data_IF_341302378019
#
_entry.id   IF_341302378019
#
_cell.length_a   1.000
_cell.length_b   1.000
_cell.length_c   1.000
_cell.angle_alpha   90.00
_cell.angle_beta   90.00
_cell.angle_gamma   90.00
#
_symmetry.space_group_name_H-M   'P 1'
#
loop_
_entity.id
_entity.type
_entity.pdbx_description
1 polymer ?
#
# COMPACT_ATOMS: atom_id res chain seq x y z
N UNK A 1 7.71 -14.37 2.76
CA UNK A 1 8.37 -14.71 1.99
C UNK A 1 9.15 -14.28 1.25
N UNK A 2 10.39 -14.15 0.78
CA UNK A 2 11.78 -13.03 0.55
C UNK A 2 11.71 -13.61 -1.02
N UNK A 3 11.50 -12.69 -1.90
CA UNK A 3 11.32 -12.38 -3.21
C UNK A 3 13.05 -11.61 -3.54
N UNK A 4 14.00 -12.00 -4.12
CA UNK A 4 15.41 -10.90 -4.41
C UNK A 4 15.26 -10.95 -5.90
N UNK A 5 14.87 -10.09 -6.98
CA UNK A 5 15.41 -9.85 -8.08
C UNK A 5 15.84 -8.42 -8.24
N UNK A 6 16.49 -8.04 -9.49
CA UNK A 6 16.77 -6.64 -9.84
C UNK A 6 15.60 -6.10 -10.41
N UNK A 7 16.32 -4.44 -9.94
CA UNK A 7 15.12 -3.50 -10.58
C UNK A 7 14.89 -3.66 -12.05
N UNK A 8 13.48 -2.88 -12.24
CA UNK A 8 12.74 -3.14 -13.33
C UNK A 8 12.60 -4.37 -13.34
N UNK A 9 12.23 -5.81 -12.58
CA UNK A 9 11.47 -6.62 -13.26
C UNK A 9 10.64 -7.24 -12.38
N UNK A 10 9.33 -6.15 -12.53
CA UNK A 10 8.29 -6.51 -11.78
C UNK A 10 8.04 -6.68 -10.49
N UNK A 11 8.72 -6.45 -9.75
CA UNK A 11 8.56 -6.52 -8.08
C UNK A 11 7.42 -5.85 -7.49
N UNK A 12 6.86 -4.54 -8.39
CA UNK A 12 5.48 -3.96 -8.25
C UNK A 12 4.53 -4.78 -8.25
N UNK A 13 4.36 -5.04 -9.51
CA UNK A 13 2.99 -6.18 -9.72
C UNK A 13 3.09 -7.28 -8.60
N UNK A 14 4.30 -8.43 -8.55
CA UNK A 14 4.16 -9.28 -7.42
C UNK A 14 3.73 -8.46 -6.76
N UNK A 15 4.15 -7.71 -5.93
CA UNK A 15 3.68 -7.09 -4.58
C UNK A 15 1.85 -6.74 -4.75
N UNK A 16 1.38 -6.58 -6.02
CA UNK A 16 -0.10 -6.09 -6.30
C UNK A 16 -0.57 -7.78 -6.19
N UNK A 17 -0.22 -8.98 -6.80
CA UNK A 17 -0.48 -10.38 -6.55
C UNK A 17 -0.11 -10.88 -5.52
N UNK A 18 0.45 -10.48 -4.24
CA UNK A 18 0.34 -10.81 -3.37
C UNK A 18 -1.04 -10.26 -1.98
N UNK A 19 -1.22 -8.88 -2.73
CA UNK A 19 -2.24 -7.96 -1.88
C UNK A 19 -3.70 -8.70 -2.25
N UNK A 20 -3.79 -9.31 -3.41
CA UNK A 20 -4.99 -9.70 -3.97
C UNK A 20 -5.35 -10.79 -3.12
N UNK A 21 -4.13 -11.83 -3.53
CA UNK A 21 -3.93 -13.38 -2.49
C UNK A 21 -4.25 -12.85 -1.25
N UNK A 22 -3.81 -12.06 -0.65
CA UNK A 22 -3.60 -11.70 0.92
C UNK A 22 -5.31 -11.03 1.29
N UNK A 23 -6.20 -10.27 0.55
CA UNK A 23 -7.01 -9.64 0.30
C UNK A 23 -8.58 -10.82 0.66
N UNK A 24 -8.05 -11.74 -0.51
CA UNK A 24 -9.04 -12.52 -1.31
C UNK A 24 -10.35 -11.70 -1.28
N UNK A 25 -11.52 -11.86 -1.31
CA UNK A 25 -12.67 -11.05 -1.51
C UNK A 25 -13.88 -10.36 -0.61
N UNK A 26 -12.63 -10.62 0.92
CA UNK A 26 -12.96 -9.80 2.12
C UNK A 26 -13.02 -8.50 2.25
N UNK A 27 -13.24 -7.61 3.22
CA UNK A 27 -12.19 -6.40 3.57
C UNK A 27 -11.55 -6.65 4.07
N UNK A 28 -10.41 -5.50 4.52
CA UNK A 28 -9.22 -5.57 5.40
C UNK A 28 -8.21 -4.59 5.24
N UNK A 29 -6.62 -4.55 5.60
CA UNK A 29 -5.96 -4.25 5.21
C UNK A 29 -4.63 -4.41 4.85
N UNK A 30 -3.92 -3.79 3.35
CA UNK A 30 -2.58 -3.95 2.96
C UNK A 30 -1.90 -2.93 3.19
N UNK A 31 -0.56 -2.81 3.63
CA UNK A 31 -0.01 -1.98 3.52
C UNK A 31 1.14 -2.50 2.48
N UNK A 32 1.60 -1.72 1.76
CA UNK A 32 3.01 -1.86 0.76
C UNK A 32 4.25 -0.62 1.38
N UNK A 33 4.92 -0.74 1.99
CA UNK A 33 6.23 -0.31 2.12
C UNK A 33 7.06 -0.27 1.15
N UNK A 34 7.76 1.33 0.51
CA UNK A 34 8.62 1.94 -0.17
C UNK A 34 9.43 2.83 0.62
N UNK A 35 10.72 2.26 -0.16
CA UNK A 35 12.12 3.62 0.68
C UNK A 35 11.58 4.68 0.05
N UNK A 36 11.54 5.08 -1.24
CA UNK A 36 11.26 6.30 -1.76
C UNK A 36 9.83 7.16 -2.03
N UNK A 37 9.69 8.29 -1.34
CA UNK A 37 8.46 8.87 -2.22
C UNK A 37 8.19 9.07 -3.60
N UNK A 38 9.26 8.87 -4.86
CA UNK A 38 9.05 8.62 -5.95
C UNK A 38 8.45 7.67 -6.54
N UNK A 39 8.76 6.56 -5.90
CA UNK A 39 8.38 5.07 -5.93
C UNK A 39 7.23 4.64 -4.96
N UNK A 40 6.91 5.47 -4.36
CA UNK A 40 5.74 4.94 -3.74
C UNK A 40 4.01 5.70 -4.59
N UNK A 41 4.86 6.67 -5.59
CA UNK A 41 3.70 7.25 -6.03
C UNK A 41 3.98 6.90 -7.36
N UNK A 42 4.57 6.04 -7.53
CA UNK A 42 4.45 4.77 -9.12
C UNK A 42 3.92 3.85 -8.38
N UNK A 43 3.63 3.21 -7.28
CA UNK A 43 2.93 2.16 -6.49
C UNK A 43 1.39 2.47 -6.19
N UNK A 44 1.15 4.05 -5.92
CA UNK A 44 -0.20 4.48 -5.93
C UNK A 44 -0.63 4.35 -7.07
N UNK A 45 -0.10 4.92 -8.03
CA UNK A 45 -0.92 4.73 -9.44
C UNK A 45 -1.05 3.38 -9.93
N UNK A 46 -0.06 2.63 -9.83
CA UNK A 46 -0.15 0.84 -10.39
C UNK A 46 -1.42 0.92 -9.74
N UNK A 47 -1.82 0.61 -7.97
CA UNK A 47 -2.59 0.31 -7.54
C UNK A 47 -4.14 0.98 -8.25
N UNK A 48 -4.22 2.28 -8.53
CA UNK A 48 -5.44 3.16 -9.31
C UNK A 48 -5.77 2.53 -10.32
N UNK A 49 -4.41 2.14 -11.25
CA UNK A 49 -5.18 1.52 -12.38
C UNK A 49 -5.57 0.16 -12.02
N UNK A 50 -5.10 -1.05 -11.30
CA UNK A 50 -5.67 -2.23 -11.29
C UNK A 50 -6.59 -2.84 -10.65
N UNK A 51 -6.61 -2.04 -9.65
CA UNK A 51 -7.38 -2.07 -8.05
C UNK A 51 -9.26 -1.60 -8.69
N UNK A 52 -10.01 -2.77 -8.08
CA UNK A 52 -11.54 -2.36 -8.21
C UNK A 52 -11.95 -0.61 -7.91
N UNK A 53 -12.61 0.02 -8.33
CA UNK A 53 -12.65 1.38 -7.87
C UNK A 53 -13.00 1.68 -6.40
N UNK A 54 -14.03 0.90 -5.91
CA UNK A 54 -14.65 0.72 -4.58
C UNK A 54 -13.38 0.52 -3.25
N UNK A 55 -12.33 -0.17 -3.77
CA UNK A 55 -10.66 0.21 -3.09
C UNK A 55 -10.18 1.47 -2.46
N UNK A 56 -10.07 1.51 -1.54
CA UNK A 56 -9.52 3.21 -0.72
C UNK A 56 -8.15 2.55 -1.15
N UNK A 57 -7.27 3.99 -1.50
CA UNK A 57 -5.89 3.56 -1.89
C UNK A 57 -5.11 5.11 -1.10
N UNK A 58 -4.74 4.38 0.28
CA UNK A 58 -3.83 5.39 0.99
C UNK A 58 -2.59 5.77 0.89
N UNK A 59 -2.39 6.41 0.60
CA UNK A 59 -0.91 7.55 -0.02
C UNK A 59 0.02 8.54 1.41
N UNK A 60 0.86 7.36 2.09
CA UNK A 60 1.35 7.84 2.74
C UNK A 60 2.78 8.03 2.95
N UNK A 61 3.07 9.07 1.81
CA UNK A 61 4.52 9.56 1.21
C UNK A 61 4.84 10.71 1.49
N UNK A 62 5.46 10.71 2.52
CA UNK A 62 6.43 12.25 2.81
C UNK A 62 5.41 12.93 3.33
N UNK A 63 5.85 14.66 4.16
CA UNK A 63 5.40 15.25 4.13
C UNK A 63 4.64 15.11 6.07
N UNK A 64 4.38 15.94 6.62
CA UNK A 64 2.85 15.70 7.33
C UNK A 64 1.42 15.60 7.34
N UNK A 65 0.60 14.75 6.93
CA UNK A 65 -0.51 14.82 6.76
C UNK A 65 -1.42 14.32 7.74
N UNK A 66 -2.32 14.49 8.58
CA UNK A 66 -3.32 13.77 9.07
C UNK A 66 -3.38 12.43 8.18
N UNK A 67 -3.48 11.04 8.85
CA UNK A 67 -3.76 9.84 8.70
C UNK A 67 -5.06 10.09 8.15
N UNK A 68 -6.10 9.33 7.35
CA UNK A 68 -7.40 9.02 7.31
C UNK A 68 -7.83 7.83 7.57
N UNK A 69 -9.09 7.84 8.70
CA UNK A 69 -9.18 6.66 9.28
C UNK A 69 -9.57 5.66 8.36
N UNK A 70 -9.31 4.48 8.72
CA UNK A 70 -9.26 3.02 7.52
C UNK A 70 -10.62 2.28 8.04
N UNK A 71 -11.43 1.61 7.27
CA UNK A 71 -12.47 1.05 7.79
C UNK A 71 -12.18 -0.45 7.32
N UNK A 72 -11.13 -1.04 7.79
CA UNK A 72 -10.71 -2.65 7.38
C UNK A 72 -11.95 -3.68 7.72
N UNK A 73 -13.11 -3.52 8.13
CA UNK A 73 -14.12 -4.14 8.70
C UNK A 73 -15.42 -3.73 7.51
N UNK A 74 -15.36 -2.84 6.75
CA UNK A 74 -16.07 -2.38 5.79
C UNK A 74 -15.93 -2.53 4.18
N UNK A 75 -14.30 -2.15 4.10
CA UNK A 75 -13.73 -2.11 2.32
C UNK A 75 -12.39 -2.60 2.55
N UNK A 76 -11.80 -2.85 1.51
CA UNK A 76 -10.34 -2.94 1.10
C UNK A 76 -9.31 -2.02 1.45
N UNK A 77 -8.42 -2.03 2.19
CA UNK A 77 -7.82 -0.35 2.02
C UNK A 77 -6.36 -0.99 1.98
N UNK A 78 -6.06 -0.06 0.95
CA UNK A 78 -4.45 0.13 0.43
C UNK A 78 -3.45 1.30 0.83
N UNK A 79 -2.71 1.03 2.08
CA UNK A 79 -1.70 1.90 2.54
C UNK A 79 -0.68 1.71 1.65
N UNK A 80 0.19 2.49 0.65
CA UNK A 80 1.04 3.00 -0.06
C UNK A 80 2.20 3.74 0.89
N UNK A 81 2.89 3.65 1.64
CA UNK A 81 4.05 3.82 3.02
C UNK A 81 5.26 4.14 3.07
N UNK A 82 6.32 5.22 3.03
CA UNK A 82 7.73 5.14 3.21
C UNK A 82 7.57 4.48 4.66
N UNK A 83 9.22 4.20 5.16
CA UNK A 83 9.00 3.62 6.42
C UNK A 83 8.85 4.59 7.75
N UNK A 84 8.88 5.50 7.44
CA UNK A 84 9.26 6.63 7.92
C UNK A 84 7.78 7.20 8.68
N UNK A 85 6.75 6.73 7.87
CA UNK A 85 5.27 7.47 7.89
C UNK A 85 4.24 6.29 8.37
N UNK A 86 5.19 5.12 8.26
CA UNK A 86 4.44 4.02 8.89
C UNK A 86 4.51 4.12 10.30
N UNK A 87 6.12 4.21 10.48
CA UNK A 87 6.67 4.16 11.95
C UNK A 87 5.35 5.34 12.85
N UNK A 88 5.30 6.42 12.74
CA UNK A 88 4.45 7.25 12.79
C UNK A 88 3.10 7.27 13.24
N UNK A 89 2.53 6.08 12.23
CA UNK A 89 1.18 5.69 12.49
C UNK A 89 0.95 4.72 13.63
N UNK A 90 2.01 3.60 13.48
CA UNK A 90 2.22 2.81 14.92
C UNK A 90 2.26 3.13 16.14
N UNK A 91 3.32 4.42 16.03
CA UNK A 91 3.48 4.68 17.28
C UNK A 91 2.70 5.28 18.12
N UNK A 92 1.32 6.04 17.54
CA UNK A 92 0.09 6.67 18.00
C UNK A 92 -1.31 5.89 18.15
N UNK A 93 -1.25 4.67 17.62
CA UNK A 93 -2.52 3.84 17.92
C UNK A 93 -2.40 2.80 19.02
#
# INVERSE_FOLDING_TARGET
MIVSLPTSTGKTLLGELFAVHAMGAAPGVVCFVTPYVATGRQVVQAFRRHWPSESRIHAMLGGFAEPEGLAPTARMEIVVATPERLEQVTLCA
#
